data_IF_432486189658
#
_entry.id   IF_432486189658
#
_cell.length_a   1.000
_cell.length_b   1.000
_cell.length_c   1.000
_cell.angle_alpha   90.00
_cell.angle_beta   90.00
_cell.angle_gamma   90.00
#
_symmetry.space_group_name_H-M   'P 1'
#
loop_
_entity.id
_entity.type
_entity.pdbx_description
1 polymer ?
#
# COMPACT_ATOMS: atom_id res chain seq x y z
N UNK A 1 -1.48 11.83 -6.64
CA UNK A 1 -1.25 10.90 -5.10
C UNK A 1 -1.57 9.36 -5.20
N UNK A 2 -2.72 9.19 -6.28
CA UNK A 2 -3.07 7.76 -6.39
C UNK A 2 -2.01 6.99 -7.03
N UNK A 3 -1.24 7.21 -7.42
CA UNK A 3 -0.45 6.19 -8.58
C UNK A 3 -0.11 5.44 -8.05
N UNK A 4 -0.30 4.37 -8.85
CA UNK A 4 -0.17 2.77 -8.83
C UNK A 4 -1.09 2.22 -7.82
N UNK A 5 -2.11 2.88 -7.65
CA UNK A 5 -3.14 2.37 -6.39
C UNK A 5 -4.13 1.44 -6.97
N UNK A 6 -4.63 0.42 -6.98
CA UNK A 6 -5.41 -0.53 -7.69
C UNK A 6 -7.02 0.10 -6.58
N UNK A 7 -7.90 0.77 -7.53
CA UNK A 7 -9.14 0.67 -6.95
C UNK A 7 -10.02 0.20 -8.06
N UNK A 8 -10.64 -0.64 -6.97
CA UNK A 8 -12.01 -1.52 -7.76
C UNK A 8 -13.10 -0.61 -7.31
N UNK A 9 -13.82 -0.30 -8.13
CA UNK A 9 -15.28 0.70 -8.23
C UNK A 9 -16.65 -0.72 -8.18
N UNK A 10 -17.48 -0.50 -6.63
CA UNK A 10 -18.80 -1.49 -7.02
C UNK A 10 -19.87 -0.20 -7.27
N UNK A 11 -20.71 -0.14 -8.66
CA UNK A 11 -21.53 0.20 -9.27
C UNK A 11 -22.85 -0.34 -9.01
N UNK A 12 -24.02 0.29 -7.83
CA UNK A 12 -25.28 -0.37 -8.08
C UNK A 12 -26.54 0.62 -8.68
N UNK A 13 -27.84 -0.19 -8.81
CA UNK A 13 -28.90 0.59 -9.48
C UNK A 13 -29.33 1.81 -9.19
N UNK A 14 -28.86 2.88 -9.09
CA UNK A 14 -29.28 4.25 -8.79
C UNK A 14 -28.65 4.98 -10.05
N UNK A 15 -29.41 6.30 -10.19
CA UNK A 15 -29.30 7.53 -10.98
C UNK A 15 -28.11 7.97 -10.99
N UNK A 16 -27.33 7.96 -9.57
CA UNK A 16 -26.58 8.65 -9.79
C UNK A 16 -25.08 8.38 -10.23
N UNK A 17 -25.38 6.59 -10.74
CA UNK A 17 -24.33 6.09 -11.84
C UNK A 17 -23.79 6.79 -12.79
N UNK A 18 -24.54 7.81 -13.34
CA UNK A 18 -24.20 8.73 -14.18
C UNK A 18 -22.58 9.62 -14.01
N UNK A 19 -22.71 9.68 -12.75
CA UNK A 19 -21.20 10.00 -12.12
C UNK A 19 -20.03 9.56 -12.09
N UNK A 20 -20.35 8.18 -12.44
CA UNK A 20 -19.23 7.43 -12.32
C UNK A 20 -18.25 7.22 -13.52
N UNK A 21 -18.42 7.51 -14.27
CA UNK A 21 -17.32 7.76 -15.42
C UNK A 21 -16.37 9.06 -15.39
N UNK A 22 -16.95 10.09 -14.48
CA UNK A 22 -16.16 11.35 -14.15
C UNK A 22 -15.36 10.95 -12.86
N UNK A 23 -15.72 10.14 -12.03
CA UNK A 23 -14.92 9.62 -11.05
C UNK A 23 -14.05 9.13 -11.70
N UNK A 24 -13.77 7.76 -12.68
CA UNK A 24 -12.99 6.75 -13.08
C UNK A 24 -11.79 7.73 -13.81
N UNK A 25 -12.57 9.25 -14.67
CA UNK A 25 -11.17 9.27 -15.41
C UNK A 25 -10.91 10.50 -14.11
N UNK A 26 -10.98 10.91 -13.24
CA UNK A 26 -10.09 11.56 -12.15
C UNK A 26 -9.22 10.90 -11.59
N UNK A 27 -9.67 9.54 -10.85
CA UNK A 27 -8.55 8.29 -10.70
C UNK A 27 -7.56 7.65 -11.60
N UNK A 28 -8.03 8.01 -13.33
CA UNK A 28 -7.09 7.27 -13.77
C UNK A 28 -5.93 8.42 -13.88
N UNK A 29 -6.65 10.04 -13.95
CA UNK A 29 -5.96 11.31 -14.39
C UNK A 29 -5.11 11.06 -13.03
N UNK A 30 -4.95 10.83 -12.01
CA UNK A 30 -4.45 10.69 -10.80
C UNK A 30 -3.34 9.39 -10.96
N UNK A 31 -3.57 8.98 -11.77
CA UNK A 31 -2.41 7.19 -12.13
C UNK A 31 -3.27 6.01 -11.49
N UNK A 32 -4.05 6.00 -11.09
CA UNK A 32 -4.64 4.91 -10.01
C UNK A 32 -5.05 3.41 -11.46
N UNK A 33 -4.75 2.41 -11.20
CA UNK A 33 -5.50 1.63 -11.59
C UNK A 33 -6.98 1.12 -11.30
N UNK A 34 -7.84 1.09 -12.03
CA UNK A 34 -9.44 1.25 -12.02
C UNK A 34 -9.75 -0.10 -12.01
N UNK A 35 -10.53 -1.25 -11.83
CA UNK A 35 -11.61 -2.00 -12.24
C UNK A 35 -12.89 -1.89 -11.47
N UNK A 36 -13.76 -2.04 -12.31
CA UNK A 36 -15.41 -1.82 -11.96
C UNK A 36 -16.05 -3.00 -11.83
N UNK A 37 -16.77 -3.47 -11.00
CA UNK A 37 -17.83 -4.35 -10.54
C UNK A 37 -19.03 -3.45 -11.19
N UNK A 38 -20.31 -3.93 -11.35
CA UNK A 38 -21.32 -2.80 -11.97
C UNK A 38 -22.68 -4.64 -11.46
N UNK A 39 -23.94 -3.93 -11.01
CA UNK A 39 -24.66 -5.27 -10.49
C UNK A 39 -25.74 -4.67 -11.94
N UNK A 40 -26.51 -5.94 -12.22
CA UNK A 40 -27.63 -5.79 -13.23
C UNK A 40 -28.54 -4.86 -13.32
N UNK A 41 -28.86 -3.99 -12.05
CA UNK A 41 -29.69 -2.91 -11.91
C UNK A 41 -28.77 -1.58 -12.37
N UNK A 42 -27.50 -1.49 -12.46
CA UNK A 42 -26.56 -0.11 -12.47
C UNK A 42 -26.60 -0.63 -14.31
N UNK A 43 -26.64 -1.19 -14.88
CA UNK A 43 -26.56 -1.46 -16.52
C UNK A 43 -27.53 -0.20 -17.02
N UNK A 44 -28.80 -0.13 -16.83
CA UNK A 44 -29.70 0.86 -17.32
C UNK A 44 -29.28 1.88 -16.84
N UNK A 45 -28.43 2.28 -16.01
CA UNK A 45 -28.19 4.34 -15.94
C UNK A 45 -26.58 4.34 -16.59
N UNK A 46 -25.88 2.99 -16.71
CA UNK A 46 -24.64 3.45 -17.08
C UNK A 46 -23.97 2.09 -17.44
N UNK A 47 -23.18 2.71 -18.99
CA UNK A 47 -23.31 1.11 -20.03
C UNK A 47 -22.17 0.75 -19.35
N UNK A 48 -21.62 -0.30 -19.72
CA UNK A 48 -20.85 -1.23 -19.01
C UNK A 48 -19.75 -0.87 -20.73
N UNK A 49 -20.12 -0.87 -21.81
CA UNK A 49 -19.23 -0.21 -22.55
C UNK A 49 -18.42 1.34 -22.15
N UNK A 50 -19.12 1.94 -21.58
CA UNK A 50 -18.60 3.64 -21.07
C UNK A 50 -17.39 3.06 -20.11
N UNK A 51 -17.79 2.36 -18.60
CA UNK A 51 -16.77 1.82 -17.80
C UNK A 51 -15.71 1.31 -18.29
N UNK A 52 -15.49 0.95 -19.25
CA UNK A 52 -14.37 0.04 -19.62
C UNK A 52 -13.67 0.95 -20.23
N UNK A 53 -14.17 1.82 -21.35
CA UNK A 53 -13.61 2.30 -22.33
C UNK A 53 -12.59 3.48 -21.14
N UNK A 54 -13.00 4.32 -20.08
CA UNK A 54 -12.71 5.06 -19.26
C UNK A 54 -11.49 4.65 -17.90
N UNK A 55 -11.73 3.62 -17.77
CA UNK A 55 -11.00 2.40 -16.71
C UNK A 55 -10.01 2.02 -17.42
N UNK A 56 -9.81 1.73 -18.98
CA UNK A 56 -8.88 0.71 -19.87
C UNK A 56 -9.31 -1.05 -19.10
N UNK A 57 -10.05 -1.34 -18.45
CA UNK A 57 -10.11 -2.49 -18.22
C UNK A 57 -12.01 -3.12 -17.77
N UNK A 58 -12.10 -4.14 -18.25
CA UNK A 58 -13.28 -5.08 -18.79
C UNK A 58 -14.42 -4.28 -17.24
N UNK A 59 -15.70 -4.39 -17.58
CA UNK A 59 -16.38 -4.36 -16.25
C UNK A 59 -17.47 -5.38 -16.31
N UNK A 60 -17.16 -5.92 -15.06
CA UNK A 60 -17.65 -6.94 -14.84
C UNK A 60 -19.25 -7.16 -14.02
N UNK A 61 -19.84 -7.83 -14.44
CA UNK A 61 -21.42 -7.84 -13.79
C UNK A 61 -21.79 -9.28 -13.70
N UNK A 62 -21.49 -10.45 -13.85
CA UNK A 62 -21.81 -12.05 -13.76
C UNK A 62 -20.66 -12.23 -13.69
N UNK A 63 -20.92 -14.19 -12.56
CA UNK A 63 -19.48 -14.70 -12.35
C UNK A 63 -18.99 -15.43 -13.32
N UNK A 64 -19.72 -15.87 -14.19
CA UNK A 64 -19.83 -15.93 -15.20
C UNK A 64 -19.72 -15.02 -16.90
N UNK A 65 -18.58 -15.02 -17.77
CA UNK A 65 -19.06 -14.33 -19.04
C UNK A 65 -19.22 -15.48 -20.04
N UNK A 66 -20.80 -14.80 -20.60
CA UNK A 66 -21.74 -15.50 -21.39
C UNK A 66 -20.65 -15.68 -22.72
N UNK A 67 -19.77 -15.22 -23.23
CA UNK A 67 -19.41 -14.79 -24.60
C UNK A 67 -18.08 -15.94 -24.76
N UNK A 68 -17.38 -15.76 -23.81
CA UNK A 68 -15.85 -16.83 -23.30
C UNK A 68 -16.36 -17.72 -22.39
N UNK A 69 -17.20 -18.30 -21.39
CA UNK A 69 -17.10 -18.81 -20.50
C UNK A 69 -16.12 -18.11 -19.30
N UNK A 70 -15.56 -17.60 -18.98
CA UNK A 70 -14.61 -16.98 -18.29
C UNK A 70 -14.95 -16.71 -17.09
N UNK A 71 -14.32 -17.60 -15.83
CA UNK A 71 -14.89 -17.15 -14.36
C UNK A 71 -14.29 -15.89 -13.87
N UNK A 72 -15.07 -14.99 -12.97
CA UNK A 72 -14.88 -13.44 -12.51
C UNK A 72 -14.91 -13.73 -10.88
N UNK A 73 -13.37 -14.24 -10.86
CA UNK A 73 -13.18 -14.56 -9.28
C UNK A 73 -13.46 -13.54 -8.08
N UNK A 74 -14.25 -13.59 -7.72
CA UNK A 74 -14.52 -12.48 -6.39
C UNK A 74 -13.24 -12.46 -5.12
N UNK A 75 -13.02 -13.59 -5.05
CA UNK A 75 -11.72 -13.80 -4.20
C UNK A 75 -10.54 -12.74 -4.78
N UNK A 76 -9.97 -13.18 -6.37
CA UNK A 76 -8.84 -12.29 -7.07
C UNK A 76 -9.36 -10.77 -7.32
N UNK A 77 -10.75 -10.15 -6.98
CA UNK A 77 -10.47 -8.72 -6.94
C UNK A 77 -10.72 -8.35 -5.92
N UNK A 78 -11.12 -8.89 -4.91
CA UNK A 78 -11.15 -9.15 -3.26
C UNK A 78 -9.57 -8.63 -3.06
N UNK A 79 -8.39 -9.50 -3.39
CA UNK A 79 -6.81 -9.63 -3.38
C UNK A 79 -6.26 -8.54 -4.19
N UNK A 80 -6.99 -8.25 -5.08
CA UNK A 80 -6.28 -7.10 -6.04
C UNK A 80 -6.42 -5.73 -5.64
N UNK A 81 -7.27 -5.41 -5.16
CA UNK A 81 -7.60 -3.76 -4.65
C UNK A 81 -6.85 -3.62 -3.50
N UNK A 82 -6.39 -2.35 -3.18
CA UNK A 82 -5.43 -1.88 -2.57
C UNK A 82 -6.75 -0.73 -1.67
N UNK A 83 -8.10 -0.47 -2.34
CA UNK A 83 -9.47 -0.35 -1.68
C UNK A 83 -10.80 -0.43 -2.52
N UNK A 84 -11.43 -0.69 -2.28
CA UNK A 84 -13.04 -1.21 -2.91
C UNK A 84 -13.89 -0.40 -2.47
N UNK A 85 -14.21 0.57 -3.14
CA UNK A 85 -15.01 2.21 -3.42
C UNK A 85 -16.54 1.40 -3.95
N UNK A 86 -17.60 1.38 -3.15
CA UNK A 86 -19.14 1.19 -3.37
C UNK A 86 -19.78 2.94 -3.92
N UNK A 87 -19.43 2.88 -4.81
CA UNK A 87 -20.30 4.11 -5.44
C UNK A 87 -20.83 4.29 -6.85
N UNK A 88 -22.24 4.72 -6.89
CA UNK A 88 -22.98 4.42 -5.74
C UNK A 88 -23.48 3.48 -4.99
N UNK A 89 -23.38 3.55 -3.91
CA UNK A 89 -24.80 2.06 -3.24
C UNK A 89 -26.19 2.74 -2.81
N UNK A 90 -26.78 1.52 -3.29
CA UNK A 90 -28.41 1.66 -2.91
C UNK A 90 -28.54 1.02 -1.32
N UNK A 91 -29.39 1.83 -1.28
CA UNK A 91 -30.23 0.78 0.16
C UNK A 91 -30.25 -0.50 0.29
N UNK A 92 -31.05 -1.26 -0.91
CA UNK A 92 -30.75 -2.87 -1.44
C UNK A 92 -29.36 -3.17 -0.88
N UNK A 93 -28.31 -2.84 -1.74
CA UNK A 93 -27.16 -3.19 -1.96
C UNK A 93 -26.44 -3.25 -0.39
N UNK A 94 -26.68 -1.91 0.35
CA UNK A 94 -25.85 -1.43 2.01
C UNK A 94 -27.17 -2.53 3.07
N UNK A 95 -27.87 -2.74 2.72
CA UNK A 95 -29.19 -4.03 3.23
C UNK A 95 -28.41 -4.95 3.35
N UNK A 96 -27.92 -5.72 2.07
CA UNK A 96 -27.39 -7.06 1.85
C UNK A 96 -25.62 -7.33 2.10
N UNK A 97 -25.13 -6.26 2.37
CA UNK A 97 -23.79 -5.65 2.85
C UNK A 97 -24.12 -6.02 4.13
N UNK A 98 -24.90 -5.06 5.40
CA UNK A 98 -24.98 -5.01 6.35
C UNK A 98 -25.71 -6.50 7.07
N UNK A 99 -26.02 -7.48 6.07
CA UNK A 99 -26.34 -9.02 6.48
C UNK A 99 -25.90 -9.98 5.66
N UNK A 100 -24.83 -9.71 5.40
CA UNK A 100 -23.84 -10.66 4.62
C UNK A 100 -24.56 -11.48 3.63
N UNK A 101 -25.31 -10.64 2.67
CA UNK A 101 -26.19 -11.81 1.91
C UNK A 101 -25.03 -11.03 0.55
N UNK A 102 -24.32 -12.19 -0.49
CA UNK A 102 -23.25 -12.17 -1.16
C UNK A 102 -24.28 -12.85 -1.88
N UNK A 103 -25.35 -12.57 -2.87
CA UNK A 103 -25.81 -12.99 -4.33
C UNK A 103 -25.36 -12.61 -5.77
N UNK A 104 -24.83 -11.74 -5.46
CA UNK A 104 -24.15 -11.36 -6.87
C UNK A 104 -22.37 -11.37 -6.66
N UNK A 105 -21.81 -10.45 -8.21
CA UNK A 105 -20.42 -10.49 -8.09
C UNK A 105 -20.12 -9.44 -6.89
N UNK A 106 -20.46 -8.42 -7.07
CA UNK A 106 -20.32 -7.05 -6.36
C UNK A 106 -19.92 -7.34 -4.66
N UNK A 107 -21.37 -8.17 -4.37
CA UNK A 107 -21.52 -8.09 -2.54
C UNK A 107 -20.60 -9.68 -2.45
N UNK A 108 -20.79 -10.27 -3.41
CA UNK A 108 -19.96 -11.77 -2.80
C UNK A 108 -18.43 -11.45 -2.87
N UNK A 109 -18.24 -10.54 -3.33
CA UNK A 109 -16.32 -9.88 -4.01
C UNK A 109 -16.34 -8.27 -2.38
N UNK A 110 -16.99 -8.44 -2.11
CA UNK A 110 -17.21 -7.38 -0.72
C UNK A 110 -16.99 -8.31 0.77
N UNK A 111 -17.61 -9.20 0.66
CA UNK A 111 -17.36 -10.30 1.75
C UNK A 111 -16.09 -10.65 1.69
N UNK A 112 -15.53 -10.91 0.58
CA UNK A 112 -14.06 -11.61 0.38
C UNK A 112 -13.26 -10.68 -0.25
N UNK A 113 -13.51 -9.42 0.44
CA UNK A 113 -12.38 -8.13 0.02
C UNK A 113 -11.63 -7.82 1.69
N UNK A 114 -10.14 -7.99 1.11
CA UNK A 114 -9.40 -7.95 2.44
C UNK A 114 -8.76 -6.10 2.68
N UNK A 115 -8.86 -5.58 1.65
CA UNK A 115 -8.76 -3.92 1.55
C UNK A 115 -9.73 -3.08 2.27
N UNK A 116 -9.63 -1.84 2.57
CA UNK A 116 -10.34 -0.63 3.14
C UNK A 116 -11.61 -0.64 2.27
N UNK A 117 -12.70 -0.65 2.79
CA UNK A 117 -13.91 -0.61 2.14
C UNK A 117 -15.08 0.94 2.17
N UNK A 118 -15.07 1.63 1.30
CA UNK A 118 -15.42 2.65 0.97
C UNK A 118 -16.88 2.61 0.44
N UNK A 119 -17.81 3.10 0.98
CA UNK A 119 -19.24 3.37 0.34
C UNK A 119 -19.79 4.46 0.65
N UNK A 120 -20.22 5.06 -0.73
CA UNK A 120 -20.79 6.67 -1.05
C UNK A 120 -22.86 6.07 -1.28
N UNK A 121 -23.50 6.44 -0.67
CA UNK A 121 -24.38 5.84 -0.21
C UNK A 121 -25.34 7.07 -1.51
N UNK A 122 -26.39 6.65 -2.46
CA UNK A 122 -27.09 7.10 -3.26
C UNK A 122 -28.30 6.92 -3.13
N UNK A 123 -29.81 7.31 -2.79
CA UNK A 123 -30.97 7.47 -2.62
C UNK A 123 -31.95 8.42 -2.39
N UNK A 124 -33.40 8.28 -2.23
CA UNK A 124 -34.38 9.87 -1.80
C UNK A 124 -33.74 9.70 -0.40
N UNK A 125 -34.18 10.86 -0.06
CA UNK A 125 -34.45 11.98 1.68
C UNK A 125 -34.87 10.89 2.29
N UNK A 126 -36.13 10.09 2.07
CA UNK A 126 -37.37 9.54 2.73
C UNK A 126 -36.49 7.84 3.52
N UNK A 127 -36.06 7.57 1.95
CA UNK A 127 -35.12 6.17 2.30
C UNK A 127 -33.42 6.51 3.06
N UNK A 128 -33.05 7.40 2.55
CA UNK A 128 -31.95 7.71 3.77
C UNK A 128 -32.48 8.00 4.88
N UNK A 129 -33.66 8.71 5.45
CA UNK A 129 -33.90 8.71 7.08
C UNK A 129 -34.67 7.81 7.34
N UNK A 130 -34.42 6.69 6.85
CA UNK A 130 -35.20 5.37 7.25
C UNK A 130 -34.75 4.58 8.08
N UNK A 131 -34.90 4.05 9.23
CA UNK A 131 -34.55 3.29 10.17
C UNK A 131 -33.79 2.28 9.92
N UNK A 132 -34.21 1.56 9.10
CA UNK A 132 -33.24 0.50 8.52
C UNK A 132 -32.11 0.82 8.08
N UNK A 133 -32.26 1.71 7.18
CA UNK A 133 -31.08 2.35 6.34
C UNK A 133 -30.26 3.06 7.38
N UNK A 134 -30.41 3.92 8.45
CA UNK A 134 -29.64 4.48 9.63
C UNK A 134 -29.22 2.73 10.14
N UNK A 135 -29.66 2.08 10.43
CA UNK A 135 -29.47 1.03 11.54
C UNK A 135 -28.17 0.14 10.13
N UNK A 136 -28.20 0.16 9.17
CA UNK A 136 -27.86 -0.55 7.86
C UNK A 136 -25.85 -0.10 8.19
N UNK A 137 -25.99 1.33 7.51
CA UNK A 137 -24.96 2.24 7.63
C UNK A 137 -24.13 2.46 8.94
N UNK A 138 -24.69 2.15 9.91
CA UNK A 138 -23.88 1.94 11.55
C UNK A 138 -23.37 0.86 11.66
N UNK A 139 -24.33 -0.10 10.92
CA UNK A 139 -23.36 -1.67 11.11
C UNK A 139 -22.73 -1.78 10.24
N UNK A 140 -22.49 -0.88 8.93
CA UNK A 140 -21.43 -1.01 7.73
C UNK A 140 -19.87 -0.47 8.31
N UNK A 141 -20.18 0.67 9.66
CA UNK A 141 -19.23 1.72 10.02
C UNK A 141 -18.45 0.88 11.00
N UNK A 142 -19.82 -0.38 11.65
CA UNK A 142 -18.70 -1.19 12.77
C UNK A 142 -18.05 -2.11 12.60
N UNK A 143 -18.08 -2.88 11.19
CA UNK A 143 -17.15 -3.58 10.48
C UNK A 143 -15.64 -2.91 9.84
N UNK A 144 -15.95 -1.91 10.18
CA UNK A 144 -14.54 -0.91 9.76
C UNK A 144 -14.43 -0.60 8.13
N UNK A 145 -15.98 -0.32 7.73
CA UNK A 145 -16.36 0.62 6.35
C UNK A 145 -15.83 1.84 6.39
N UNK A 146 -15.93 2.78 5.57
CA UNK A 146 -15.56 4.12 5.45
C UNK A 146 -16.37 4.82 4.57
N UNK A 147 -17.40 5.33 5.47
CA UNK A 147 -18.75 5.93 5.32
C UNK A 147 -18.05 7.44 4.48
N UNK A 148 -18.48 7.30 3.23
CA UNK A 148 -19.11 8.83 2.79
C UNK A 148 -20.10 9.60 2.57
N UNK A 149 -20.08 10.83 3.46
CA UNK A 149 -21.70 11.51 3.51
C UNK A 149 -22.04 11.69 1.99
N UNK A 150 -23.10 11.63 1.93
CA UNK A 150 -24.46 11.91 0.69
C UNK A 150 -23.90 13.62 0.84
N UNK A 151 -24.22 14.24 -0.44
CA UNK A 151 -24.73 15.58 -0.25
C UNK A 151 -26.26 15.65 0.50
N UNK A 152 -26.61 17.34 0.79
CA UNK A 152 -27.91 17.66 1.08
C UNK A 152 -28.21 18.69 -0.61
N UNK A 153 -28.97 18.56 -1.09
CA UNK A 153 -29.69 19.08 -2.05
C UNK A 153 -30.72 18.60 -3.01
N UNK A 154 -31.48 19.24 -3.47
CA UNK A 154 -32.43 18.99 -4.54
C UNK A 154 -32.05 17.64 -5.12
N UNK A 155 -33.21 16.38 -4.70
CA UNK A 155 -33.40 15.27 -5.37
C UNK A 155 -33.89 15.06 -6.60
N UNK A 156 -34.12 14.13 -7.44
CA UNK A 156 -34.25 13.74 -8.12
C UNK A 156 -35.84 14.14 -8.73
N UNK A 157 -36.29 13.26 -7.32
CA UNK A 157 -37.85 12.97 -7.37
C UNK A 157 -38.60 14.55 -6.44
N UNK A 158 -37.48 15.73 -6.67
CA UNK A 158 -38.15 17.38 -6.11
C UNK A 158 -38.23 17.43 -4.75
N UNK A 159 -37.60 16.57 -3.88
CA UNK A 159 -37.22 16.37 -2.46
C UNK A 159 -35.84 17.39 -2.32
N UNK A 160 -36.01 18.14 -0.79
CA UNK A 160 -34.45 18.43 -0.79
C UNK A 160 -34.10 18.13 0.40
N UNK A 161 -32.86 17.42 0.68
CA UNK A 161 -32.47 16.90 1.30
C UNK A 161 -30.98 15.99 1.43
N UNK A 162 -30.68 14.85 2.25
CA UNK A 162 -29.49 14.40 2.24
C UNK A 162 -29.60 13.14 1.51
N UNK A 163 -28.95 12.57 0.05
CA UNK A 163 -29.34 11.57 -0.54
C UNK A 163 -28.55 11.51 -1.86
N UNK A 164 -27.89 12.58 -1.98
CA UNK A 164 -27.10 12.87 -3.27
C UNK A 164 -25.86 12.14 -3.08
N UNK A 165 -25.51 11.34 -4.18
CA UNK A 165 -24.22 11.08 -4.11
C UNK A 165 -23.16 11.62 -3.71
N UNK A 166 -22.16 12.22 -2.83
CA UNK A 166 -21.22 12.98 -2.71
C UNK A 166 -20.45 13.14 -4.10
N UNK A 167 -20.12 14.04 -4.51
CA UNK A 167 -19.68 14.60 -6.20
C UNK A 167 -18.06 13.98 -5.66
N UNK A 168 -17.38 13.41 -7.45
CA UNK A 168 -16.40 12.46 -7.54
C UNK A 168 -15.49 13.45 -7.19
N UNK A 169 -15.10 14.90 -7.22
CA UNK A 169 -13.78 15.28 -7.07
C UNK A 169 -13.59 15.36 -5.38
N UNK A 170 -14.98 15.15 -4.64
CA UNK A 170 -14.68 14.49 -3.28
C UNK A 170 -14.04 14.03 -2.37
N UNK A 171 -15.06 12.53 -3.59
CA UNK A 171 -14.60 11.35 -3.42
C UNK A 171 -13.08 11.24 -3.62
N UNK A 172 -12.72 11.68 -4.81
CA UNK A 172 -10.94 11.53 -4.93
C UNK A 172 -10.16 12.48 -3.68
N UNK A 173 -11.20 12.92 -3.28
CA UNK A 173 -10.05 14.20 -2.34
C UNK A 173 -9.82 12.94 -1.21
N UNK A 174 -11.20 12.26 -0.31
CA UNK A 174 -11.49 11.65 1.13
C UNK A 174 -10.51 10.27 0.86
N UNK A 175 -10.79 9.46 -0.34
CA UNK A 175 -9.22 8.75 -1.34
C UNK A 175 -8.02 9.02 -1.33
N UNK A 176 -7.67 10.35 -1.59
CA UNK A 176 -6.17 10.55 -1.43
C UNK A 176 -5.90 10.84 -0.34
N UNK A 177 -6.45 11.52 0.40
CA UNK A 177 -6.65 11.57 1.93
C UNK A 177 -6.21 10.52 2.66
N UNK A 178 -6.70 9.21 2.50
CA UNK A 178 -6.65 8.22 3.29
C UNK A 178 -5.40 7.75 2.80
N UNK A 179 -5.07 7.70 1.43
CA UNK A 179 -3.75 6.89 1.07
C UNK A 179 -2.72 7.87 1.44
N UNK A 180 -2.64 9.02 1.96
CA UNK A 180 -2.38 10.46 2.23
C UNK A 180 -1.15 9.75 3.41
N UNK A 181 -0.10 8.75 3.45
CA UNK A 181 0.46 8.20 4.66
C UNK A 181 0.83 9.95 5.67
N UNK A 182 0.08 9.79 6.94
CA UNK A 182 0.52 10.10 7.79
C UNK A 182 2.23 10.52 7.90
N UNK A 183 2.45 11.90 7.71
CA UNK A 183 3.77 12.35 7.74
C UNK A 183 4.22 12.86 9.40
N UNK A 184 3.91 11.32 9.90
CA UNK A 184 3.97 11.55 11.77
C UNK A 184 5.76 11.29 11.76
N UNK A 185 6.33 10.77 10.73
CA UNK A 185 8.37 10.74 10.98
C UNK A 185 8.65 12.29 10.31
N UNK A 186 7.84 13.32 10.25
CA UNK A 186 7.83 15.01 10.04
C UNK A 186 9.04 15.48 10.49
N UNK A 187 10.33 15.51 10.08
CA UNK A 187 11.31 16.24 11.04
C UNK A 187 12.27 15.28 12.02
N UNK A 188 11.70 13.79 12.39
CA UNK A 188 12.22 12.73 12.93
C UNK A 188 13.78 12.34 11.89
N UNK A 189 14.97 12.28 12.43
CA UNK A 189 16.18 11.70 12.15
C UNK A 189 16.09 10.18 12.47
N UNK A 190 16.65 9.22 11.46
CA UNK A 190 16.83 8.34 11.68
C UNK A 190 17.59 7.18 10.95
N UNK A 191 17.82 7.01 11.65
CA UNK A 191 19.41 6.16 11.34
C UNK A 191 19.01 4.37 11.03
N UNK A 192 19.22 4.15 10.10
CA UNK A 192 19.18 2.48 9.70
C UNK A 192 20.18 1.83 9.15
N UNK A 193 20.54 0.67 9.89
CA UNK A 193 21.73 -0.20 8.98
C UNK A 193 21.40 -1.16 8.49
N UNK A 194 21.89 -1.72 7.08
CA UNK A 194 21.25 -2.54 6.07
C UNK A 194 22.41 -3.27 5.26
N UNK A 195 22.00 -4.46 4.76
CA UNK A 195 22.85 -5.50 3.88
C UNK A 195 23.98 -6.20 5.33
N UNK A 196 24.68 -7.04 4.38
CA UNK A 196 25.63 -8.07 5.15
C UNK A 196 27.25 -6.52 5.14
N UNK A 197 28.13 -7.15 6.07
CA UNK A 197 29.38 -6.35 5.98
C UNK A 197 30.53 -7.51 5.18
N UNK A 198 31.04 -7.83 4.52
CA UNK A 198 31.84 -8.22 4.03
C UNK A 198 34.04 -7.87 4.33
N UNK A 199 33.84 -8.93 5.66
CA UNK A 199 35.45 -8.75 5.90
C UNK A 199 36.82 -9.21 5.03
N UNK A 200 37.63 -8.64 4.37
CA UNK A 200 38.24 -8.99 3.65
C UNK A 200 39.56 -9.89 4.54
N UNK A 201 39.50 -11.33 3.24
CA UNK A 201 41.04 -12.29 3.91
C UNK A 201 42.12 -11.20 2.88
N UNK A 202 41.63 -11.57 1.71
CA UNK A 202 42.78 -10.85 0.90
C UNK A 202 42.34 -9.86 -0.35
N UNK A 203 42.41 -9.52 -1.23
CA UNK A 203 42.02 -8.42 -2.39
C UNK A 203 40.56 -8.91 -3.14
N UNK A 204 40.56 -10.14 -3.17
CA UNK A 204 39.47 -11.11 -4.14
C UNK A 204 38.52 -12.13 -2.87
N UNK A 205 38.85 -12.43 -1.68
CA UNK A 205 38.04 -13.45 -1.22
C UNK A 205 37.62 -12.48 0.07
N UNK A 206 36.65 -12.72 1.02
CA UNK A 206 35.91 -11.78 1.77
C UNK A 206 35.43 -13.02 2.74
N UNK A 207 34.90 -12.75 3.86
CA UNK A 207 33.80 -13.53 5.36
C UNK A 207 32.61 -13.08 5.12
N UNK A 208 31.53 -13.12 5.01
CA UNK A 208 30.24 -12.08 4.98
C UNK A 208 29.08 -13.22 5.57
N UNK A 209 27.94 -12.65 5.57
CA UNK A 209 26.50 -12.71 5.82
C UNK A 209 25.49 -12.96 4.46
N UNK A 210 24.63 -13.59 4.15
CA UNK A 210 23.33 -13.67 3.38
C UNK A 210 22.40 -12.87 3.35
N UNK A 211 22.67 -11.61 3.91
CA UNK A 211 21.76 -10.81 3.66
C UNK A 211 21.36 -9.80 2.46
N UNK A 212 20.47 -10.20 1.97
CA UNK A 212 20.04 -8.96 0.68
C UNK A 212 19.98 -8.13 0.70
N UNK A 213 19.62 -7.35 2.40
CA UNK A 213 19.01 -5.96 2.55
C UNK A 213 18.00 -5.25 2.29
N UNK A 214 17.13 -6.48 1.88
CA UNK A 214 15.86 -5.54 1.62
C UNK A 214 15.08 -4.85 2.08
N UNK A 215 15.08 -5.59 4.24
CA UNK A 215 14.28 -5.38 5.47
C UNK A 215 15.00 -3.90 5.32
N UNK A 216 16.05 -3.49 4.93
CA UNK A 216 16.46 -2.00 5.98
C UNK A 216 15.94 -1.11 4.72
N UNK A 217 16.37 -1.51 3.55
CA UNK A 217 15.82 -0.68 2.30
C UNK A 217 14.55 -0.32 2.34
N UNK A 218 13.48 -1.59 3.01
CA UNK A 218 12.31 -1.34 2.84
C UNK A 218 11.72 -0.24 3.91
N UNK A 219 12.50 -0.36 4.67
CA UNK A 219 11.88 0.47 6.28
C UNK A 219 12.19 1.91 6.23
N UNK A 220 13.51 1.92 5.21
CA UNK A 220 14.46 3.35 4.98
C UNK A 220 12.73 4.14 3.87
N UNK A 221 12.55 3.10 2.83
CA UNK A 221 11.62 4.35 2.07
C UNK A 221 10.48 4.47 2.80
N UNK A 222 9.84 3.41 3.66
CA UNK A 222 9.01 3.54 4.37
C UNK A 222 8.65 4.98 5.66
N UNK A 223 9.97 4.98 5.97
CA UNK A 223 10.35 6.08 7.23
C UNK A 223 10.28 7.35 6.02
N UNK A 224 10.89 7.59 5.32
CA UNK A 224 10.95 8.40 4.42
C UNK A 224 9.69 9.09 3.37
N UNK A 225 8.99 7.96 3.41
CA UNK A 225 7.30 8.39 2.85
C UNK A 225 6.86 9.07 3.60
N UNK A 226 6.83 8.48 4.96
CA UNK A 226 6.36 9.59 6.05
C UNK A 226 7.06 9.99 6.41
N UNK A 227 7.66 11.21 5.87
CA UNK A 227 7.95 12.17 5.91
C UNK A 227 9.40 12.53 6.93
N UNK A 228 10.05 11.48 7.16
CA UNK A 228 11.59 10.92 8.09
C UNK A 228 12.98 11.78 7.11
N UNK A 229 13.63 12.19 8.00
CA UNK A 229 15.29 12.47 7.56
C UNK A 229 16.19 11.20 7.57
N UNK A 230 16.66 10.44 6.76
CA UNK A 230 16.55 8.42 6.84
C UNK A 230 18.36 8.92 6.45
N UNK A 231 19.23 8.11 7.21
CA UNK A 231 20.39 7.82 7.30
C UNK A 231 20.32 6.34 7.20
N UNK A 232 20.86 6.04 6.08
CA UNK A 232 20.44 4.48 5.72
C UNK A 232 22.10 4.13 5.61
N UNK A 233 23.03 3.47 6.54
CA UNK A 233 24.25 2.92 6.61
C UNK A 233 24.09 1.39 5.31
N UNK A 234 24.25 1.15 4.56
CA UNK A 234 24.61 0.14 4.01
C UNK A 234 25.46 -0.34 3.46
N UNK A 235 25.60 -1.92 3.79
CA UNK A 235 26.66 -2.55 3.16
C UNK A 235 26.72 -3.27 1.69
N UNK A 236 27.04 -3.97 1.48
CA UNK A 236 26.90 -4.52 -0.14
C UNK A 236 25.77 -5.11 -0.42
N UNK A 237 24.93 -4.35 -1.33
CA UNK A 237 24.09 -4.68 -1.88
C UNK A 237 23.57 -3.84 -3.43
N UNK A 238 23.17 -4.95 -4.32
CA UNK A 238 22.45 -3.99 -5.16
C UNK A 238 21.34 -3.63 -5.38
N UNK A 239 20.74 -2.75 -4.33
CA UNK A 239 19.57 -2.36 -3.92
C UNK A 239 19.72 -0.83 -3.98
N UNK A 240 19.28 0.40 -4.98
CA UNK A 240 19.02 1.41 -4.77
C UNK A 240 17.89 2.00 -3.57
N UNK A 241 17.91 3.30 -3.63
CA UNK A 241 17.43 4.65 -2.80
C UNK A 241 16.73 5.49 -3.40
N UNK A 242 15.61 5.72 -3.45
CA UNK A 242 15.21 6.59 -4.86
C UNK A 242 14.19 7.92 -3.78
N UNK A 243 14.20 7.92 -2.65
CA UNK A 243 13.59 8.76 -1.96
C UNK A 243 14.60 9.82 -1.51
N UNK A 244 14.22 10.91 -1.96
CA UNK A 244 15.13 11.97 -2.09
C UNK A 244 15.57 12.50 -0.35
N UNK A 245 14.55 12.10 0.77
CA UNK A 245 14.95 12.25 2.13
C UNK A 245 15.68 11.09 2.57
N UNK A 246 16.34 10.23 1.65
CA UNK A 246 17.27 9.31 1.74
C UNK A 246 18.91 9.51 1.61
N UNK A 247 19.32 9.72 2.89
CA UNK A 247 21.24 9.94 2.77
C UNK A 247 21.92 8.62 2.51
N UNK A 248 22.32 8.02 1.46
CA UNK A 248 22.50 6.52 1.42
C UNK A 248 24.39 6.58 1.44
N UNK A 249 24.72 5.93 2.73
CA UNK A 249 26.08 5.87 3.16
C UNK A 249 26.71 4.40 2.77
N UNK A 250 27.53 4.58 1.99
CA UNK A 250 27.71 2.57 1.61
C UNK A 250 29.07 2.17 2.31
N UNK A 251 28.81 1.19 2.72
CA UNK A 251 30.17 0.11 3.42
C UNK A 251 30.68 -0.48 3.20
N UNK A 252 31.47 -1.45 3.38
CA UNK A 252 32.01 -2.66 3.11
C UNK A 252 32.11 -3.47 4.13
N UNK A 253 32.87 -2.69 5.42
CA UNK A 253 32.85 -3.63 6.45
C UNK A 253 32.50 -3.45 7.73
N UNK A 254 32.58 -3.99 8.60
CA UNK A 254 31.81 -4.49 10.02
C UNK A 254 32.41 -3.24 10.76
N UNK A 255 33.58 -2.52 10.65
CA UNK A 255 34.06 -1.60 11.19
C UNK A 255 33.91 -0.11 10.49
N UNK A 256 34.10 0.08 8.64
CA UNK A 256 33.64 1.15 8.58
C UNK A 256 31.92 1.39 8.46
N UNK A 257 30.67 -0.16 8.79
CA UNK A 257 29.95 0.38 9.22
C UNK A 257 29.27 0.96 10.66
N UNK A 258 30.47 0.46 11.96
CA UNK A 258 30.45 1.06 12.88
C UNK A 258 30.57 2.59 12.84
N UNK A 259 31.74 2.77 12.41
CA UNK A 259 32.33 4.07 12.43
C UNK A 259 31.10 5.42 12.09
N UNK A 260 30.43 4.57 10.68
CA UNK A 260 29.28 5.48 9.96
C UNK A 260 28.02 5.27 10.74
N UNK A 261 27.86 4.29 11.38
CA UNK A 261 26.73 4.45 12.82
C UNK A 261 27.09 5.37 13.97
N UNK A 262 27.92 5.65 14.55
CA UNK A 262 28.55 5.92 15.76
C UNK A 262 28.84 7.38 15.39
N UNK A 263 29.11 8.14 14.41
CA UNK A 263 28.76 9.42 13.76
C UNK A 263 27.48 10.15 13.45
N UNK A 264 26.68 8.58 13.02
CA UNK A 264 25.23 9.51 12.98
C UNK A 264 24.25 9.21 14.13
N UNK A 265 24.75 8.58 15.11
CA UNK A 265 23.86 7.72 16.22
C UNK A 265 23.35 9.29 16.71
N UNK A 266 24.24 10.02 17.66
CA UNK A 266 24.24 11.04 18.67
C UNK A 266 22.84 11.73 18.05
N UNK A 267 22.77 12.36 16.43
CA UNK A 267 21.87 13.02 15.96
C UNK A 267 20.73 12.65 15.61
N UNK A 268 20.07 11.66 15.65
CA UNK A 268 19.21 10.38 15.44
C UNK A 268 18.11 9.95 16.46
N UNK A 269 16.99 10.24 16.63
CA UNK A 269 15.62 10.51 16.98
C UNK A 269 15.00 8.99 16.76
N UNK A 270 15.56 8.02 16.53
CA UNK A 270 15.20 6.54 15.47
C UNK A 270 16.54 5.25 14.99
N UNK A 271 16.93 4.73 15.86
CA UNK A 271 17.94 4.04 15.36
C UNK A 271 17.07 1.79 14.99
N UNK A 272 17.16 1.19 13.91
CA UNK A 272 16.58 0.68 13.71
C UNK A 272 18.30 -0.08 12.74
N UNK A 273 18.81 -1.25 13.64
CA UNK A 273 20.04 -2.35 13.42
C UNK A 273 19.74 -3.45 12.77
N UNK A 274 19.22 -3.19 11.42
CA UNK A 274 18.95 -4.59 10.25
C UNK A 274 19.65 -4.99 9.94
N UNK A 275 21.07 -4.58 9.33
CA UNK A 275 22.28 -5.11 8.92
C UNK A 275 22.46 -6.54 9.56
N UNK A 276 23.14 -7.46 8.75
CA UNK A 276 23.82 -8.58 9.02
C UNK A 276 25.71 -8.80 9.31
N UNK A 277 25.63 -7.84 10.35
CA UNK A 277 27.17 -6.95 10.60
C UNK A 277 27.77 -8.46 10.96
N UNK A 278 29.42 -8.90 10.43
CA UNK A 278 30.07 -10.17 10.51
C UNK A 278 30.74 -10.02 12.14
N UNK A 279 30.46 -10.78 12.73
CA UNK A 279 30.63 -10.62 14.28
C UNK A 279 32.56 -10.98 14.55
N UNK A 280 32.91 -11.93 13.07
CA UNK A 280 34.65 -11.79 12.93
C UNK A 280 35.06 -11.23 11.84
N UNK A 281 36.37 -10.84 12.18
CA UNK A 281 37.53 -10.17 10.85
C UNK A 281 38.48 -10.82 10.71
N UNK A 282 39.12 -10.98 9.54
CA UNK A 282 40.40 -11.58 9.47
C UNK A 282 41.40 -10.77 10.80
N UNK A 283 42.36 -11.14 11.66
CA UNK A 283 43.41 -10.89 12.33
C UNK A 283 44.37 -9.53 11.53
N UNK A 284 44.82 -10.72 10.38
CA UNK A 284 45.72 -9.91 9.67
C UNK A 284 45.04 -10.29 7.90
N UNK A 285 44.42 -8.82 7.59
CA UNK A 285 44.39 -9.50 5.80
C UNK A 285 45.31 -9.48 5.25
N UNK A 286 45.64 -10.11 3.92
CA UNK A 286 46.78 -10.15 3.08
C UNK A 286 46.24 -8.90 2.06
N UNK A 287 47.39 -7.91 1.50
CA UNK A 287 47.41 -6.58 0.51
C UNK A 287 47.33 -7.69 -0.37
N UNK A 288 47.61 -8.74 -0.72
CA UNK A 288 47.41 -9.53 -1.81
C UNK A 288 47.13 -11.25 -2.22
N UNK A 289 46.54 -11.10 -3.22
CA UNK A 289 45.98 -12.67 -3.54
C UNK A 289 46.49 -13.45 -3.10
N UNK A 290 45.94 -14.50 -1.73
CA UNK A 290 46.87 -15.75 -1.45
C UNK A 290 47.30 -16.54 -2.31
N UNK A 291 48.39 -16.78 -2.69
CA UNK A 291 48.84 -18.04 -3.72
C UNK A 291 48.50 -19.17 -3.14
N UNK A 292 48.09 -19.99 -3.81
CA UNK A 292 47.74 -21.76 -3.84
C UNK A 292 48.55 -22.50 -2.92
N UNK A 293 48.63 -22.83 -2.25
CA UNK A 293 49.71 -23.93 -1.41
C UNK A 293 49.10 -25.15 -1.50
N UNK A 294 50.20 -26.30 -1.34
CA UNK A 294 49.34 -27.37 -1.05
C UNK A 294 49.22 -27.95 0.63
N UNK A 295 49.76 -27.11 1.02
CA UNK A 295 49.18 -26.94 2.90
C UNK A 295 47.28 -26.07 2.70
N UNK A 296 46.39 -26.64 3.30
CA UNK A 296 45.45 -25.87 3.97
C UNK A 296 45.67 -24.76 4.17
N UNK A 297 44.65 -23.74 4.10
CA UNK A 297 44.63 -22.34 3.97
C UNK A 297 43.93 -22.13 5.65
N UNK A 298 44.60 -21.79 6.71
CA UNK A 298 44.26 -21.29 8.05
C UNK A 298 43.71 -19.58 8.46
N UNK A 299 42.80 -19.63 8.34
CA UNK A 299 42.39 -18.30 8.80
C UNK A 299 42.23 -17.36 10.24
N UNK A 300 43.42 -16.83 10.76
CA UNK A 300 43.12 -16.47 12.00
C UNK A 300 42.15 -15.07 12.34
N UNK A 301 41.06 -15.12 12.90
CA UNK A 301 39.87 -14.58 13.45
C UNK A 301 39.62 -13.53 14.15
N UNK A 302 39.85 -11.91 14.59
CA UNK A 302 39.49 -11.35 15.78
C UNK A 302 37.90 -11.03 15.94
N UNK A 303 37.29 -10.28 17.11
CA UNK A 303 36.13 -10.26 16.79
C UNK A 303 36.45 -8.74 16.45
N UNK A 304 34.79 -8.86 16.15
CA UNK A 304 34.74 -7.17 15.22
C UNK A 304 34.33 -6.30 16.52
N UNK A 305 33.82 -5.19 16.34
CA UNK A 305 33.24 -4.14 17.26
C UNK A 305 31.44 -4.24 17.32
N UNK A 306 31.15 -4.22 18.24
CA UNK A 306 29.76 -4.47 18.81
C UNK A 306 29.12 -3.04 18.61
N UNK A 307 28.26 -2.76 17.65
CA UNK A 307 27.55 -1.68 17.13
C UNK A 307 26.51 -1.44 18.21
N UNK A 308 26.33 -2.22 18.60
CA UNK A 308 24.66 -2.59 19.37
C UNK A 308 24.80 -2.15 20.97
N UNK A 309 26.52 -2.53 21.48
CA UNK A 309 26.81 -2.51 22.38
C UNK A 309 27.29 -0.75 22.72
N UNK A 310 28.11 -0.10 21.45
CA UNK A 310 28.33 0.69 21.78
C UNK A 310 27.69 2.10 21.60
N UNK A 311 25.75 1.59 20.45
CA UNK A 311 25.05 2.70 20.66
C UNK A 311 24.37 2.92 21.88
N UNK A 312 24.42 1.45 22.91
CA UNK A 312 23.48 1.42 23.88
C UNK A 312 21.94 1.30 23.50
N UNK A 313 21.93 0.49 22.66
CA UNK A 313 20.39 0.05 22.05
C UNK A 313 20.23 -1.52 22.08
#
# INVERSE_FOLDING_TARGET
>A
MLKGKKILIGITGSIAAYKIPFLIRLLVKEGAEVKVLVTDAARDFVTPLTLSTLSGNPAYCEFFEKSDGSWHSHVDFGNWADVYLLAPVTATTMGKMANGIADNLLTATYLAAKCPVFFAPAMDVDMFNHPSTGENINKLISYGNFFIKPEEGELASGLYGAGRMQEPDEIVKTLSSFFQKKKDFSKKKVLISAGPTYEAIDPVRFIGNFSTGQMGFALAEEFANRGADVKLVSGPVNIQAFHKNIELIRVKSAQEMYDACSSTFQGSDITIMAAAVADYTPAKPEAQKIKKSSAGLTIELKKTNDILKELGV
#
